data_IF_048949390492
#
_entry.id   IF_048949390492
#
_cell.length_a   1.000
_cell.length_b   1.000
_cell.length_c   1.000
_cell.angle_alpha   90.00
_cell.angle_beta   90.00
_cell.angle_gamma   90.00
#
_symmetry.space_group_name_H-M   'P 1'
#
loop_
_entity.id
_entity.type
_entity.pdbx_description
1 polymer ?
#
# COMPACT_ATOMS: atom_id res chain seq x y z
N UNK A 1 32.50 -34.80 -20.37
CA UNK A 1 32.47 -33.15 -20.04
C UNK A 1 30.90 -32.76 -19.47
N UNK A 2 29.85 -32.51 -19.04
CA UNK A 2 28.62 -32.71 -19.07
C UNK A 2 28.23 -30.94 -19.08
N UNK A 3 27.96 -30.52 -20.06
CA UNK A 3 27.65 -29.34 -20.50
C UNK A 3 26.42 -29.04 -19.18
N UNK A 4 26.99 -27.64 -18.89
CA UNK A 4 26.44 -27.03 -17.65
C UNK A 4 25.11 -26.12 -18.33
N UNK A 5 23.70 -26.93 -17.93
CA UNK A 5 22.40 -25.79 -19.18
C UNK A 5 22.25 -24.36 -17.94
N UNK A 6 22.86 -23.48 -18.08
CA UNK A 6 22.33 -21.49 -18.04
C UNK A 6 21.07 -22.08 -17.81
N UNK A 7 20.39 -21.80 -17.04
CA UNK A 7 19.11 -21.39 -17.02
C UNK A 7 18.81 -19.75 -17.37
N UNK A 8 18.48 -19.71 -18.05
CA UNK A 8 17.91 -18.20 -18.10
C UNK A 8 17.21 -17.66 -16.71
N UNK A 9 17.38 -16.76 -16.49
CA UNK A 9 16.44 -16.06 -15.48
C UNK A 9 15.81 -14.76 -15.99
N UNK A 10 14.75 -15.49 -16.30
CA UNK A 10 13.65 -14.19 -16.71
C UNK A 10 13.46 -13.52 -15.99
N UNK A 11 14.33 -11.90 -15.21
CA UNK A 11 14.07 -10.87 -14.27
C UNK A 11 12.77 -9.88 -14.78
N UNK A 12 11.83 -9.86 -14.31
CA UNK A 12 10.89 -8.94 -14.65
C UNK A 12 11.54 -7.34 -14.37
N UNK A 13 11.68 -6.22 -15.05
CA UNK A 13 11.93 -5.37 -14.90
C UNK A 13 10.34 -4.35 -13.79
N UNK A 14 10.34 -4.34 -12.68
CA UNK A 14 9.52 -3.16 -12.69
C UNK A 14 9.65 -2.46 -12.26
N UNK A 15 9.39 -1.16 -13.08
CA UNK A 15 9.53 -0.16 -12.83
C UNK A 15 8.90 0.44 -11.67
N UNK A 16 9.48 0.68 -10.67
CA UNK A 16 8.82 1.14 -9.56
C UNK A 16 8.52 2.72 -9.99
N UNK A 17 7.51 3.69 -10.05
CA UNK A 17 7.42 4.50 -10.39
C UNK A 17 7.60 5.40 -8.94
N UNK A 18 8.16 6.81 -9.14
CA UNK A 18 8.17 7.66 -8.32
C UNK A 18 7.39 8.23 -7.81
N UNK A 19 6.42 8.12 -6.89
CA UNK A 19 5.65 8.89 -6.20
C UNK A 19 5.11 9.95 -6.62
N UNK A 20 4.59 10.33 -7.83
CA UNK A 20 3.69 11.70 -7.62
C UNK A 20 2.54 11.48 -7.21
N UNK A 21 1.43 12.25 -6.15
CA UNK A 21 0.86 11.52 -5.99
C UNK A 21 -0.41 12.02 -7.25
N UNK A 22 -1.13 11.14 -7.73
CA UNK A 22 -2.29 11.10 -8.99
C UNK A 22 -3.59 10.35 -8.28
N UNK A 23 -4.16 11.05 -7.93
CA UNK A 23 -5.89 10.67 -7.24
C UNK A 23 -6.47 9.58 -8.46
N UNK A 24 -5.85 9.18 -9.34
CA UNK A 24 -6.68 8.32 -10.57
C UNK A 24 -6.36 6.82 -10.41
N UNK A 25 -5.25 6.64 -9.02
CA UNK A 25 -4.35 5.29 -8.56
C UNK A 25 -5.62 4.78 -7.91
N UNK A 26 -6.27 5.29 -6.65
CA UNK A 26 -7.34 4.26 -5.60
C UNK A 26 -8.58 4.34 -6.77
N UNK A 27 -9.16 5.39 -7.57
CA UNK A 27 -10.37 4.81 -8.45
C UNK A 27 -9.80 3.73 -9.31
N UNK A 28 -8.69 3.71 -10.00
CA UNK A 28 -8.31 3.09 -10.91
C UNK A 28 -7.90 1.07 -9.60
N UNK A 29 -7.64 1.38 -8.50
CA UNK A 29 -7.20 0.50 -7.97
C UNK A 29 -8.64 -0.60 -7.61
N UNK A 30 -9.63 -0.18 -7.15
CA UNK A 30 -10.29 -0.47 -6.85
C UNK A 30 -11.38 -1.19 -8.34
N UNK A 31 -11.38 -0.11 -9.57
CA UNK A 31 -11.97 -0.76 -10.57
C UNK A 31 -11.47 -1.55 -11.72
N UNK A 32 -9.57 -2.11 -10.81
CA UNK A 32 -8.72 -2.64 -11.62
C UNK A 32 -8.52 -4.43 -10.20
N UNK A 33 -8.95 -4.43 -9.17
CA UNK A 33 -8.87 -5.54 -8.59
C UNK A 33 -9.80 -6.62 -9.61
N UNK A 34 -8.52 -7.44 -10.18
CA UNK A 34 -8.81 -8.09 -10.79
C UNK A 34 -9.15 -9.66 -10.13
N UNK A 35 -9.97 -10.61 -10.73
CA UNK A 35 -10.11 -11.85 -10.05
C UNK A 35 -8.98 -12.17 -9.35
N UNK A 36 -7.70 -11.93 -9.80
CA UNK A 36 -6.55 -12.08 -8.72
C UNK A 36 -6.82 -11.60 -7.48
N UNK A 37 -7.37 -10.65 -7.33
CA UNK A 37 -7.63 -9.80 -6.05
C UNK A 37 -8.89 -10.13 -4.71
N UNK A 38 -9.14 -11.08 -5.45
CA UNK A 38 -10.64 -11.32 -4.58
C UNK A 38 -10.00 -11.91 -3.59
N UNK A 39 -8.99 -13.20 -3.45
CA UNK A 39 -8.44 -14.04 -2.73
C UNK A 39 -8.28 -13.12 -1.52
N UNK A 40 -8.27 -11.46 -1.27
CA UNK A 40 -7.41 -10.86 -0.69
C UNK A 40 -8.45 -9.94 -0.18
N UNK A 41 -10.01 -10.15 -0.35
CA UNK A 41 -11.07 -10.19 -0.22
C UNK A 41 -11.85 -10.64 1.41
N UNK A 42 -11.81 -9.97 2.33
CA UNK A 42 -12.53 -9.85 3.72
C UNK A 42 -14.17 -9.65 3.24
N UNK A 43 -14.88 -10.01 4.08
CA UNK A 43 -16.49 -9.69 4.21
C UNK A 43 -17.01 -10.33 5.63
N UNK A 44 -15.89 -10.75 6.55
CA UNK A 44 -16.30 -11.27 7.97
C UNK A 44 -16.09 -10.51 9.09
N UNK A 45 -17.09 -9.74 9.32
CA UNK A 45 -17.34 -8.57 10.12
C UNK A 45 -16.62 -8.54 11.49
N UNK A 46 -16.01 -9.72 11.80
CA UNK A 46 -15.30 -10.16 13.41
C UNK A 46 -13.86 -9.53 12.90
N UNK A 47 -13.42 -10.04 12.01
CA UNK A 47 -12.02 -10.10 11.20
C UNK A 47 -11.52 -8.35 10.87
N UNK A 48 -12.74 -7.77 10.27
CA UNK A 48 -12.27 -6.63 9.36
C UNK A 48 -12.43 -5.62 10.98
N UNK A 49 -13.79 -5.74 12.09
CA UNK A 49 -13.16 -4.96 13.12
C UNK A 49 -11.89 -5.20 13.60
N UNK A 50 -11.17 -6.00 13.96
CA UNK A 50 -10.24 -6.50 14.41
C UNK A 50 -8.87 -5.66 13.80
N UNK A 51 -9.25 -5.72 11.96
CA UNK A 51 -8.44 -5.04 11.89
C UNK A 51 -8.21 -3.75 12.01
N UNK A 52 -9.22 -3.12 11.78
CA UNK A 52 -9.61 -1.69 12.28
C UNK A 52 -9.03 -1.18 13.71
N UNK A 53 -9.16 -2.27 14.73
CA UNK A 53 -8.62 -1.81 15.98
C UNK A 53 -7.27 -1.90 16.03
N UNK A 54 -6.76 -2.50 15.40
CA UNK A 54 -5.41 -2.71 15.13
C UNK A 54 -4.86 -1.63 14.43
N UNK A 55 -5.33 -1.03 14.06
CA UNK A 55 -5.14 0.40 13.11
C UNK A 55 -5.85 1.71 13.91
N UNK A 56 -6.25 1.44 14.95
CA UNK A 56 -6.23 2.62 16.15
C UNK A 56 -5.09 1.82 17.12
N UNK A 57 -4.63 0.51 17.87
CA UNK A 57 -4.31 0.65 18.35
C UNK A 57 -2.45 1.46 18.13
N UNK A 58 -2.27 0.89 16.80
CA UNK A 58 -0.98 1.32 15.65
C UNK A 58 -1.09 2.78 15.75
N UNK A 59 -2.17 3.83 15.59
CA UNK A 59 -2.20 5.00 15.02
C UNK A 59 -2.05 5.24 14.35
N UNK A 60 -2.22 4.24 12.99
CA UNK A 60 -2.43 4.08 11.80
C UNK A 60 -2.18 5.26 10.50
N UNK A 61 -1.57 6.02 10.16
CA UNK A 61 -2.35 6.70 9.05
C UNK A 61 -3.55 6.04 8.27
N UNK A 62 -4.77 6.83 8.39
CA UNK A 62 -5.59 6.41 7.32
C UNK A 62 -5.64 7.41 5.95
N UNK A 63 -5.69 7.10 4.76
CA UNK A 63 -5.64 8.29 3.57
C UNK A 63 -7.24 7.88 2.87
N UNK A 64 -8.13 8.94 3.33
CA UNK A 64 -9.44 9.03 2.54
C UNK A 64 -9.18 10.26 1.24
N UNK A 65 -9.77 9.22 0.70
CA UNK A 65 -10.34 9.75 -1.02
C UNK A 65 -11.57 10.38 -0.60
N UNK A 66 -12.09 11.10 -1.29
CA UNK A 66 -13.56 11.88 -1.39
C UNK A 66 -13.96 11.34 -3.23
N UNK A 67 -15.18 10.40 -2.53
CA UNK A 67 -15.80 9.87 -4.00
C UNK A 67 -16.03 11.32 -4.91
N UNK A 68 -16.08 11.53 -6.22
CA UNK A 68 -16.10 12.26 -7.14
C UNK A 68 -15.49 13.58 -6.66
N UNK A 69 -14.30 14.00 -5.98
CA UNK A 69 -13.64 14.44 -5.85
C UNK A 69 -12.09 14.42 -5.94
N UNK A 70 -11.40 15.27 -6.27
CA UNK A 70 -9.71 15.21 -6.38
C UNK A 70 -9.19 16.01 -5.22
N UNK A 71 -9.42 15.03 -3.96
CA UNK A 71 -9.52 15.27 -2.72
C UNK A 71 -9.03 13.92 -2.30
N UNK A 72 -7.90 14.29 -1.36
CA UNK A 72 -7.00 13.42 -0.64
C UNK A 72 -6.70 13.77 0.61
N UNK A 73 -7.45 13.38 1.90
CA UNK A 73 -7.24 13.41 3.30
C UNK A 73 -6.81 12.67 4.31
N UNK A 74 -5.39 12.99 4.77
CA UNK A 74 -4.92 11.86 5.87
C UNK A 74 -5.72 12.13 6.77
N UNK A 75 -6.03 11.10 7.82
CA UNK A 75 -7.07 11.30 8.53
C UNK A 75 -6.30 9.76 9.71
N UNK A 76 -7.14 9.59 11.10
CA UNK A 76 -6.86 8.27 11.35
C UNK A 76 -8.04 7.79 12.06
N UNK A 77 -8.44 6.47 12.20
CA UNK A 77 -9.46 5.98 12.86
C UNK A 77 -8.97 6.15 14.39
N UNK A 78 -9.92 6.66 14.78
CA UNK A 78 -10.38 7.14 16.63
C UNK A 78 -10.95 6.14 17.69
N UNK A 79 -11.80 5.20 17.13
CA UNK A 79 -12.34 4.24 17.88
C UNK A 79 -13.18 3.55 16.47
N UNK A 80 -13.37 2.33 17.34
CA UNK A 80 -14.55 0.74 16.61
C UNK A 80 -15.20 0.41 17.53
N UNK A 81 -16.39 1.03 17.57
CA UNK A 81 -17.73 0.46 18.30
C UNK A 81 -18.09 -1.12 17.91
N UNK A 82 -18.17 -2.10 19.32
CA UNK A 82 -18.29 -3.11 18.77
C UNK A 82 -19.15 -4.07 17.93
N UNK A 83 -20.02 -2.56 17.04
CA UNK A 83 -21.34 -3.49 16.20
C UNK A 83 -21.69 -2.56 14.97
N UNK A 84 -20.83 -1.62 15.48
CA UNK A 84 -22.01 -0.63 14.25
C UNK A 84 -21.06 0.31 13.75
N UNK A 85 -20.56 1.47 14.15
CA UNK A 85 -19.64 2.45 13.26
C UNK A 85 -18.05 2.09 14.07
N UNK A 86 -17.39 3.18 13.10
CA UNK A 86 -15.97 3.81 13.27
C UNK A 86 -15.70 5.39 13.81
N UNK A 87 -15.44 5.94 14.24
CA UNK A 87 -15.01 7.14 14.40
C UNK A 87 -13.74 7.51 13.26
N UNK A 88 -13.85 8.53 12.58
CA UNK A 88 -12.63 8.84 12.42
C UNK A 88 -12.34 10.60 12.79
N UNK A 89 -10.92 10.24 12.49
CA UNK A 89 -9.75 12.03 12.50
C UNK A 89 -10.86 13.17 11.87
N UNK A 90 -11.01 14.15 11.69
CA UNK A 90 -10.88 14.90 10.58
C UNK A 90 -9.86 15.97 10.72
N UNK A 91 -9.74 16.60 9.51
CA UNK A 91 -8.96 17.58 8.76
C UNK A 91 -9.13 19.13 9.24
N UNK A 92 -7.71 19.50 9.77
CA UNK A 92 -7.60 20.73 10.29
C UNK A 92 -8.04 21.93 9.06
N UNK A 93 -8.49 21.06 7.68
CA UNK A 93 -9.29 22.16 6.61
C UNK A 93 -10.52 21.96 7.41
N UNK A 94 -11.27 23.01 7.33
CA UNK A 94 -12.80 23.08 6.93
C UNK A 94 -13.32 22.32 5.45
N UNK A 95 -12.84 22.99 4.64
CA UNK A 95 -13.26 22.61 3.03
C UNK A 95 -13.19 21.35 3.12
N UNK A 96 -12.06 20.42 3.38
CA UNK A 96 -11.85 19.31 3.24
C UNK A 96 -12.92 18.23 4.22
N UNK A 97 -12.98 18.74 5.33
CA UNK A 97 -14.12 18.25 6.42
C UNK A 97 -15.81 18.11 5.84
N UNK A 98 -15.72 19.35 5.00
CA UNK A 98 -17.36 19.75 4.04
C UNK A 98 -17.29 18.97 2.72
N UNK A 99 -15.80 18.41 2.58
CA UNK A 99 -16.32 17.30 1.24
C UNK A 99 -16.33 15.87 1.88
N UNK A 100 -15.96 15.68 2.62
CA UNK A 100 -15.81 14.11 3.53
C UNK A 100 -17.80 14.12 3.73
N UNK A 101 -18.00 15.13 4.52
CA UNK A 101 -19.47 15.15 5.15
C UNK A 101 -20.02 15.11 3.82
N UNK A 102 -20.55 15.40 2.63
CA UNK A 102 -21.41 15.59 1.78
C UNK A 102 -20.70 14.77 0.42
N UNK A 103 -19.85 13.39 0.79
CA UNK A 103 -19.26 12.50 0.17
C UNK A 103 -20.28 11.60 0.08
N UNK A 104 -20.17 11.15 -1.16
CA UNK A 104 -21.41 9.72 -1.54
C UNK A 104 -21.17 8.32 -0.91
N UNK A 105 -19.24 8.43 -0.88
CA UNK A 105 -18.54 7.48 -0.21
C UNK A 105 -17.02 7.89 0.05
N UNK A 106 -16.31 7.27 0.59
CA UNK A 106 -14.99 7.27 1.10
C UNK A 106 -13.91 6.25 0.88
N UNK A 107 -13.18 6.07 -0.12
CA UNK A 107 -12.37 5.23 0.00
C UNK A 107 -11.00 5.28 0.91
N UNK A 108 -10.69 4.26 1.77
CA UNK A 108 -9.68 4.32 2.43
C UNK A 108 -8.63 3.60 2.68
N UNK A 109 -7.50 4.21 2.86
CA UNK A 109 -6.12 2.94 2.16
C UNK A 109 -5.22 3.34 3.30
N UNK A 110 -4.60 2.72 4.56
CA UNK A 110 -4.15 2.40 5.17
C UNK A 110 -3.08 1.31 5.19
N UNK A 111 -1.64 1.04 5.92
CA UNK A 111 -0.91 -0.21 6.05
C UNK A 111 -0.65 -0.27 7.79
N UNK A 112 -0.65 -1.65 7.87
CA UNK A 112 -0.71 -2.38 9.02
C UNK A 112 0.10 -3.56 8.94
N UNK A 113 1.36 -3.36 9.63
CA UNK A 113 2.52 -4.11 9.36
C UNK A 113 3.07 -4.45 7.89
N UNK A 114 3.10 -2.97 6.94
CA UNK A 114 3.75 -3.38 5.62
C UNK A 114 2.45 -3.83 4.93
N UNK A 115 1.26 -4.36 5.28
CA UNK A 115 0.10 -4.64 4.64
C UNK A 115 -0.34 -3.61 4.41
N UNK A 116 -1.42 -3.65 2.85
CA UNK A 116 -1.98 -2.62 2.40
C UNK A 116 -3.35 -3.13 2.89
N UNK A 117 -4.43 -2.23 3.70
CA UNK A 117 -5.22 -2.17 3.97
C UNK A 117 -6.28 -1.33 3.16
N UNK A 118 -7.02 -1.99 2.18
CA UNK A 118 -8.13 -1.00 1.34
C UNK A 118 -9.95 -1.11 1.66
N UNK A 119 -10.40 -0.58 2.18
CA UNK A 119 -12.15 -0.36 2.36
C UNK A 119 -12.93 0.84 1.78
N UNK A 120 -13.85 0.36 1.88
CA UNK A 120 -15.12 1.68 1.69
C UNK A 120 -15.66 1.65 2.52
N UNK A 121 -16.23 3.12 2.87
CA UNK A 121 -17.12 3.84 3.83
C UNK A 121 -18.25 4.73 3.13
N UNK A 122 -19.51 3.80 3.06
CA UNK A 122 -20.64 4.75 2.31
C UNK A 122 -20.98 5.98 2.69
N UNK A 123 -21.55 6.59 4.12
CA UNK A 123 -21.23 7.46 4.25
C UNK A 123 -20.86 8.22 5.50
N UNK A 124 -19.85 9.44 5.66
CA UNK A 124 -19.25 10.14 6.91
C UNK A 124 -20.39 11.28 7.48
N UNK A 125 -20.62 11.32 8.80
CA UNK A 125 -21.71 12.19 9.55
C UNK A 125 -20.81 12.84 10.71
N UNK A 126 -20.48 13.96 10.76
CA UNK A 126 -19.83 15.13 11.48
C UNK A 126 -20.89 14.52 12.79
N UNK A 127 -19.83 14.49 13.88
CA UNK A 127 -19.68 14.26 15.18
C UNK A 127 -18.88 15.07 16.07
N UNK A 128 -19.00 14.79 17.39
CA UNK A 128 -17.91 15.44 18.56
C UNK A 128 -17.43 14.28 19.27
N UNK A 129 -15.94 14.52 19.19
CA UNK A 129 -15.23 13.66 20.36
C UNK A 129 -14.26 14.35 21.14
N UNK A 130 -14.16 14.25 22.31
CA UNK A 130 -13.57 14.85 23.28
C UNK A 130 -12.88 16.76 22.57
N UNK A 131 -14.39 17.24 22.74
CA UNK A 131 -14.61 18.72 21.98
C UNK A 131 -13.92 18.87 20.74
N UNK A 132 -13.39 18.10 19.80
CA UNK A 132 -12.91 17.92 18.99
C UNK A 132 -13.90 17.60 17.33
N UNK A 133 -14.08 17.86 16.66
CA UNK A 133 -14.84 17.55 15.22
C UNK A 133 -14.23 16.36 15.04
N UNK A 134 -15.02 15.35 14.63
CA UNK A 134 -14.61 14.03 13.88
C UNK A 134 -15.85 13.14 13.17
N UNK A 135 -15.45 12.07 12.33
CA UNK A 135 -16.51 11.36 11.52
C UNK A 135 -17.03 10.48 12.17
N UNK A 136 -18.37 10.51 11.92
CA UNK A 136 -18.38 8.52 12.43
C UNK A 136 -19.22 8.21 10.93
N UNK A 137 -18.69 6.95 10.52
CA UNK A 137 -19.15 6.22 9.44
C UNK A 137 -19.38 4.65 10.15
N UNK A 138 -20.50 3.94 9.32
CA UNK A 138 -20.75 2.49 9.30
C UNK A 138 -19.65 1.60 9.11
N UNK A 139 -19.74 0.41 10.01
CA UNK A 139 -18.26 -0.38 9.70
C UNK A 139 -18.40 -0.59 7.87
N UNK A 140 -17.24 -0.80 7.66
CA UNK A 140 -17.29 -1.42 6.22
C UNK A 140 -17.80 -2.75 6.02
N UNK A 141 -18.53 -3.05 4.88
CA UNK A 141 -19.30 -4.35 4.33
C UNK A 141 -17.69 -5.20 4.05
N UNK A 142 -17.00 -4.61 3.46
CA UNK A 142 -15.92 -5.43 2.57
C UNK A 142 -14.61 -4.86 3.27
N UNK A 143 -13.37 -5.54 3.15
CA UNK A 143 -12.42 -5.27 3.57
C UNK A 143 -11.04 -5.50 2.53
N UNK A 144 -10.11 -5.03 1.32
CA UNK A 144 -9.05 -5.89 0.94
C UNK A 144 -7.80 -5.42 1.97
N UNK A 145 -7.33 -6.75 2.46
CA UNK A 145 -6.18 -7.20 3.05
C UNK A 145 -5.15 -7.46 1.99
N UNK A 146 -4.42 -6.69 1.46
CA UNK A 146 -3.58 -7.22 0.52
C UNK A 146 -1.93 -7.39 1.05
N UNK A 147 -1.63 -8.99 1.68
CA UNK A 147 -0.68 -9.84 2.08
C UNK A 147 -0.92 -10.42 0.88
N UNK A 148 0.14 -9.49 -0.25
CA UNK A 148 0.87 -10.14 -1.49
C UNK A 148 1.72 -10.71 -1.37
N UNK A 149 2.62 -10.59 -0.38
CA UNK A 149 4.04 -11.49 -0.40
C UNK A 149 4.51 -12.67 0.80
N UNK A 150 4.26 -14.16 0.51
CA UNK A 150 4.69 -14.72 0.86
C UNK A 150 5.51 -15.20 1.39
N UNK A 151 6.49 -14.29 1.21
CA UNK A 151 8.26 -15.06 1.77
C UNK A 151 8.46 -13.16 2.39
N UNK A 152 8.99 -13.39 3.50
CA UNK A 152 9.80 -12.38 4.30
C UNK A 152 10.85 -11.68 3.30
N UNK A 153 10.92 -10.96 3.33
CA UNK A 153 11.85 -10.10 2.73
C UNK A 153 12.87 -8.78 3.84
N UNK A 154 14.08 -9.41 3.47
CA UNK A 154 15.48 -8.45 4.68
C UNK A 154 15.63 -7.29 3.72
N UNK A 155 15.21 -6.10 4.13
CA UNK A 155 15.61 -5.04 3.99
C UNK A 155 17.33 -4.89 3.73
N UNK A 156 18.28 -4.39 3.15
CA UNK A 156 19.33 -4.20 3.47
C UNK A 156 19.80 -2.60 3.55
N UNK A 157 20.77 -2.35 4.72
CA UNK A 157 21.22 -0.57 4.68
C UNK A 157 21.46 0.14 4.07
N UNK A 158 21.01 1.13 3.98
CA UNK A 158 20.82 2.47 2.74
C UNK A 158 22.34 2.43 2.83
N UNK A 159 23.76 2.49 4.12
CA UNK A 159 24.34 2.93 4.14
C UNK A 159 26.08 2.21 3.66
N UNK A 160 25.46 0.41 3.84
CA UNK A 160 26.01 -0.61 3.30
C UNK A 160 25.73 -1.82 2.79
N UNK A 161 25.12 -1.46 1.64
CA UNK A 161 23.99 -2.34 1.11
C UNK A 161 25.40 -3.26 0.40
N UNK A 162 24.94 -4.43 0.17
CA UNK A 162 25.43 -5.20 -0.44
C UNK A 162 25.42 -5.20 -2.59
N UNK A 163 26.75 -5.24 -2.68
CA UNK A 163 26.93 -5.21 -4.53
C UNK A 163 26.73 -6.39 -4.99
N UNK A 164 25.36 -6.75 -6.19
CA UNK A 164 25.51 -7.76 -6.86
C UNK A 164 25.80 -7.73 -8.40
N UNK A 165 27.18 -8.50 -8.76
CA UNK A 165 27.46 -8.00 -9.71
C UNK A 165 26.79 -9.23 -10.97
N UNK A 166 26.22 -8.68 -11.95
CA UNK A 166 25.54 -9.75 -12.87
C UNK A 166 26.83 -9.26 -14.27
N UNK A 167 27.32 -10.39 -14.79
CA UNK A 167 27.99 -10.40 -15.86
C UNK A 167 26.84 -10.74 -17.51
N UNK A 168 26.98 -9.96 -18.26
CA UNK A 168 26.01 -9.80 -18.90
C UNK A 168 27.45 -10.23 -20.73
N UNK A 169 26.77 -10.89 -21.33
CA UNK A 169 27.07 -11.22 -22.50
C UNK A 169 26.73 -10.31 -23.58
N UNK A 170 27.27 -9.35 -24.27
CA UNK A 170 26.77 -8.68 -25.63
C UNK A 170 27.50 -9.32 -26.65
N UNK A 171 26.34 -8.88 -27.41
CA UNK A 171 25.62 -9.67 -29.15
C UNK A 171 27.35 -9.53 -29.82
N UNK A 172 28.29 -8.14 -29.16
CA UNK A 172 29.47 -8.51 -30.06
C UNK A 172 30.46 -9.16 -29.22
N UNK A 173 30.42 -9.83 -27.89
CA UNK A 173 31.50 -10.90 -27.48
C UNK A 173 32.09 -10.23 -26.37
N UNK A 174 32.13 -8.72 -26.03
CA UNK A 174 32.35 -7.59 -24.92
C UNK A 174 31.73 -8.25 -23.84
N UNK A 175 31.91 -8.52 -22.79
CA UNK A 175 31.14 -9.07 -21.46
C UNK A 175 31.22 -7.65 -20.62
N UNK A 176 29.91 -7.21 -20.33
CA UNK A 176 29.56 -6.21 -19.76
C UNK A 176 29.29 -6.73 -18.09
N UNK A 177 29.97 -6.02 -17.03
CA UNK A 177 29.79 -6.41 -15.86
C UNK A 177 28.84 -5.19 -14.92
N UNK A 178 27.47 -5.33 -14.89
CA UNK A 178 26.92 -4.54 -14.44
C UNK A 178 26.48 -4.59 -12.73
N UNK A 179 27.12 -3.60 -11.88
CA UNK A 179 26.88 -3.52 -10.56
C UNK A 179 25.85 -2.88 -10.13
N UNK A 180 24.79 -3.94 -9.37
CA UNK A 180 23.85 -3.38 -8.67
C UNK A 180 23.72 -3.65 -7.24
N UNK A 181 23.05 -2.74 -6.71
CA UNK A 181 22.84 -2.29 -5.19
C UNK A 181 21.88 -2.95 -4.95
N UNK A 182 22.09 -4.08 -3.99
CA UNK A 182 21.14 -4.75 -3.35
C UNK A 182 19.96 -4.10 -2.16
N UNK A 183 18.59 -3.92 -2.49
CA UNK A 183 17.59 -3.54 -1.64
C UNK A 183 16.87 -4.36 -0.47
N UNK A 184 16.52 -5.14 -1.10
CA UNK A 184 16.02 -6.37 -0.33
C UNK A 184 16.44 -7.75 -1.19
N UNK A 185 16.12 -8.54 0.30
CA UNK A 185 16.76 -9.89 -0.21
C UNK A 185 15.49 -10.77 0.40
N UNK A 186 14.98 -12.19 -0.26
CA UNK A 186 14.07 -13.08 0.38
C UNK A 186 14.33 -14.16 -0.31
N UNK A 187 13.64 -15.63 0.36
CA UNK A 187 13.86 -16.79 -0.46
C UNK A 187 13.72 -16.88 -1.55
N UNK A 188 12.45 -16.13 -2.21
CA UNK A 188 12.23 -16.46 -4.08
C UNK A 188 13.23 -14.94 -4.34
N UNK A 189 14.19 -14.73 -3.79
CA UNK A 189 14.97 -13.33 -5.40
C UNK A 189 15.85 -12.07 -3.90
N UNK A 190 15.93 -11.33 -5.11
CA UNK A 190 16.81 -9.68 -4.42
C UNK A 190 16.13 -8.87 -5.45
N UNK A 191 15.87 -7.81 -4.65
CA UNK A 191 15.78 -6.14 -5.61
C UNK A 191 16.80 -5.60 -5.43
N UNK A 192 16.97 -5.47 -6.47
CA UNK A 192 18.47 -4.24 -6.97
C UNK A 192 18.31 -3.29 -7.54
N UNK A 193 18.79 -1.98 -7.44
CA UNK A 193 19.12 -1.00 -8.18
C UNK A 193 19.97 -0.69 -8.65
N UNK A 194 20.13 0.33 -10.19
CA UNK A 194 21.50 0.69 -10.73
C UNK A 194 21.78 1.72 -9.72
N UNK A 195 23.05 1.26 -9.49
CA UNK A 195 24.14 2.14 -9.16
C UNK A 195 24.35 3.06 -10.22
N UNK A 196 23.63 4.26 -10.06
CA UNK A 196 24.66 5.31 -11.27
C UNK A 196 25.96 5.39 -11.01
N UNK A 197 26.57 4.86 -11.60
CA UNK A 197 28.13 4.97 -12.23
C UNK A 197 28.41 6.35 -12.78
N UNK A 198 28.54 7.31 -11.70
CA UNK A 198 28.73 8.43 -11.88
C UNK A 198 30.33 8.09 -12.61
N UNK A 199 30.64 8.36 -13.50
CA UNK A 199 31.85 8.74 -14.69
C UNK A 199 32.78 9.97 -14.59
#
# INVERSE_FOLDING_TARGET
>A
MPRQSVRRINVPIVRVPMSQGNTSELDHYTDHLGDDDARYLLRDKRHIRGLLRQLVDQRAIVTMHVADRDITVPSAILDVDDDHYVILDSSHNEDSNLAIESARYLLCSAQLERVTILFRMEKAERTERDTHVAFRADLPESMYHMQRRALYRLETPITDSPICTIRQEAIQGQALDLQLRVIDISSGGLAVSLTDSMA
#
